data_IF_756495347214
#
_entry.id   IF_756495347214
#
_cell.length_a   1.000
_cell.length_b   1.000
_cell.length_c   1.000
_cell.angle_alpha   90.00
_cell.angle_beta   90.00
_cell.angle_gamma   90.00
#
_symmetry.space_group_name_H-M   'P 1'
#
loop_
_entity.id
_entity.type
_entity.pdbx_description
1 polymer ?
#
# COMPACT_ATOMS: atom_id res chain seq x y z
N UNK A 1 -10.09 -14.76 5.56
CA UNK A 1 -9.18 -14.27 6.87
C UNK A 1 -8.86 -13.16 6.38
N UNK A 2 -8.77 -12.58 7.28
CA UNK A 2 -8.47 -10.91 6.83
C UNK A 2 -7.10 -10.84 7.02
N UNK A 3 -6.44 -10.32 6.05
CA UNK A 3 -4.62 -10.21 5.85
C UNK A 3 -4.48 -9.20 6.73
N UNK A 4 -3.10 -8.84 6.85
CA UNK A 4 -2.68 -7.71 7.42
C UNK A 4 -1.71 -7.15 6.84
N UNK A 5 -1.38 -6.05 6.50
CA UNK A 5 -0.16 -5.07 6.26
C UNK A 5 0.04 -4.13 6.51
N UNK A 6 1.37 -3.47 6.48
CA UNK A 6 2.45 -2.32 7.11
C UNK A 6 2.65 -1.29 5.72
N UNK A 7 2.14 -0.42 5.92
CA UNK A 7 2.49 0.54 4.89
C UNK A 7 3.95 1.26 5.23
N UNK A 8 4.56 0.88 3.96
CA UNK A 8 6.45 1.26 4.07
C UNK A 8 6.32 2.17 3.00
N UNK A 9 5.86 2.58 2.27
CA UNK A 9 5.85 4.00 1.17
C UNK A 9 4.34 4.51 0.84
N UNK A 10 4.20 5.89 0.68
CA UNK A 10 2.74 6.17 0.77
C UNK A 10 3.04 7.80 -0.41
N UNK A 11 2.61 7.88 -1.06
CA UNK A 11 2.62 9.11 -2.15
C UNK A 11 1.70 9.61 -2.49
N UNK A 12 0.60 11.01 -1.73
CA UNK A 12 -0.51 11.73 -1.93
C UNK A 12 -0.20 11.93 -3.64
N UNK A 13 0.17 12.61 -3.91
CA UNK A 13 0.33 13.12 -5.38
C UNK A 13 0.22 12.17 -6.50
N UNK A 14 0.73 10.99 -6.33
CA UNK A 14 0.78 9.39 -7.30
C UNK A 14 -0.34 8.53 -6.93
N UNK A 15 -0.65 8.47 -5.77
CA UNK A 15 -1.65 7.93 -5.16
C UNK A 15 -0.92 6.09 -4.64
N UNK A 16 0.81 6.32 -5.18
CA UNK A 16 1.24 4.77 -4.84
C UNK A 16 1.11 4.52 -3.41
N UNK A 17 1.09 3.36 -3.02
CA UNK A 17 1.66 2.61 -1.78
C UNK A 17 1.96 1.70 -1.98
N UNK A 18 2.69 1.66 -1.48
CA UNK A 18 3.53 0.09 -0.75
C UNK A 18 3.75 -0.37 0.49
N UNK A 19 3.68 -1.97 0.61
CA UNK A 19 3.03 -2.13 2.18
C UNK A 19 4.13 -3.68 2.06
N UNK A 20 3.74 -4.16 3.06
CA UNK A 20 4.29 -5.54 3.42
C UNK A 20 3.16 -6.02 3.98
N UNK A 21 3.41 -7.13 3.56
CA UNK A 21 2.36 -8.54 4.26
C UNK A 21 2.02 -9.11 5.14
N UNK A 22 1.40 -9.73 6.28
CA UNK A 22 2.29 -10.51 7.20
C UNK A 22 3.14 -11.19 7.17
N UNK A 23 3.41 -11.75 5.93
CA UNK A 23 4.56 -12.66 5.62
C UNK A 23 5.70 -12.24 5.60
N UNK A 24 5.64 -10.62 5.31
CA UNK A 24 7.31 -9.74 5.11
C UNK A 24 7.33 -9.67 3.22
N UNK A 25 6.07 -9.89 2.49
CA UNK A 25 6.34 -9.39 1.08
C UNK A 25 6.06 -8.10 0.97
N UNK A 26 6.68 -7.66 -0.09
CA UNK A 26 6.17 -6.04 -0.24
C UNK A 26 5.18 -6.43 -1.80
N UNK A 27 4.65 -5.18 -1.55
CA UNK A 27 3.56 -5.10 -2.67
C UNK A 27 3.15 -3.98 -2.41
N UNK A 28 3.14 -3.19 -3.98
CA UNK A 28 2.64 -2.22 -4.71
C UNK A 28 1.72 -1.98 -5.52
N UNK A 29 0.62 -0.97 -4.84
CA UNK A 29 -0.46 -0.64 -5.77
C UNK A 29 -0.79 0.97 -5.42
N UNK A 30 -2.03 1.16 -5.97
CA UNK A 30 -2.53 2.52 -5.69
C UNK A 30 -4.05 2.48 -5.42
N UNK A 31 -3.93 4.01 -4.34
CA UNK A 31 -5.08 4.10 -3.52
C UNK A 31 -6.40 4.54 -4.85
N UNK A 32 -7.28 3.61 -4.12
CA UNK A 32 -8.17 4.68 -4.69
C UNK A 32 -9.34 5.77 -4.22
N UNK A 33 -9.13 5.98 -3.01
CA UNK A 33 -9.45 6.70 -2.04
C UNK A 33 -8.35 7.73 -1.46
N UNK A 34 -8.83 7.67 -0.28
CA UNK A 34 -7.78 7.96 0.63
C UNK A 34 -6.43 7.27 0.88
N UNK A 35 -5.49 7.88 0.17
CA UNK A 35 -4.09 7.50 0.58
C UNK A 35 -3.61 7.02 2.10
N UNK A 36 -2.90 5.87 2.74
CA UNK A 36 -3.26 5.86 3.70
C UNK A 36 -1.94 6.22 4.24
N UNK A 37 -1.70 7.02 5.37
CA UNK A 37 -0.23 7.38 5.97
C UNK A 37 0.39 6.47 6.13
N UNK A 38 2.34 6.96 6.18
CA UNK A 38 3.01 5.75 6.35
C UNK A 38 3.03 5.13 7.29
N UNK A 39 3.71 4.03 7.65
CA UNK A 39 3.69 3.42 8.78
C UNK A 39 2.37 3.05 9.42
N UNK A 40 1.41 2.89 8.95
CA UNK A 40 0.05 2.75 9.09
C UNK A 40 -0.37 0.89 8.97
N UNK A 41 -0.99 0.49 9.60
CA UNK A 41 -1.53 -1.12 9.43
C UNK A 41 -2.52 -1.02 8.63
N UNK A 42 -3.05 -1.50 7.42
CA UNK A 42 -3.97 -2.27 7.00
C UNK A 42 -4.57 -3.15 6.94
N UNK A 43 -5.69 -3.72 7.25
CA UNK A 43 -6.33 -5.36 7.20
C UNK A 43 -7.21 -5.15 5.74
N UNK A 44 -7.62 -6.45 5.33
CA UNK A 44 -8.14 -6.58 4.26
C UNK A 44 -8.09 -7.86 3.55
N UNK A 45 -8.40 -7.96 2.27
CA UNK A 45 -8.15 -9.30 1.35
C UNK A 45 -6.79 -9.79 1.15
N UNK A 46 -6.59 -11.09 1.10
CA UNK A 46 -5.42 -11.72 0.53
C UNK A 46 -4.97 -10.69 -0.40
N UNK A 47 -3.41 -10.42 -0.31
CA UNK A 47 -2.65 -9.93 -1.22
C UNK A 47 -3.09 -10.99 -3.21
N UNK A 48 -3.14 -9.88 -4.11
CA UNK A 48 -3.21 -10.62 -5.11
C UNK A 48 -3.37 -9.28 -6.17
N UNK A 49 -2.95 -9.21 -7.78
CA UNK A 49 -3.18 -8.40 -8.41
C UNK A 49 -4.77 -7.76 -8.81
N UNK A 50 -5.02 -6.78 -9.04
CA UNK A 50 -6.10 -5.67 -8.40
C UNK A 50 -6.68 -5.70 -7.51
N UNK A 51 -7.72 -4.77 -7.57
CA UNK A 51 -8.50 -3.98 -6.29
C UNK A 51 -8.54 -5.01 -5.31
N UNK A 52 -8.62 -4.57 -3.99
CA UNK A 52 -8.45 -5.21 -2.80
C UNK A 52 -9.24 -4.31 -1.38
N UNK A 53 -9.98 -4.43 -1.48
CA UNK A 53 -10.53 -4.19 0.23
C UNK A 53 -9.89 -4.14 1.12
N UNK A 54 -9.23 -3.27 1.53
CA UNK A 54 -8.46 -2.98 2.66
C UNK A 54 -9.22 -2.10 3.70
N UNK A 55 -8.69 -1.69 4.91
CA UNK A 55 -9.44 -0.59 5.88
C UNK A 55 -7.93 -0.32 6.31
N UNK A 56 -7.82 1.01 6.96
CA UNK A 56 -7.00 1.26 7.86
C UNK A 56 -6.85 1.05 9.46
N UNK A 57 -6.61 0.37 10.46
CA UNK A 57 -6.75 -0.21 11.10
C UNK A 57 -7.20 0.50 12.54
N UNK A 58 -6.36 1.77 12.63
CA UNK A 58 -6.78 2.50 13.86
C UNK A 58 -7.64 3.41 13.35
N UNK A 59 -8.55 3.82 12.46
CA UNK A 59 -9.63 4.51 11.91
C UNK A 59 -10.91 3.38 11.17
N UNK A 60 -10.22 2.59 11.23
CA UNK A 60 -11.53 1.59 10.12
C UNK A 60 -12.23 2.37 9.32
N UNK A 61 -11.14 3.54 8.73
CA UNK A 61 -11.55 4.04 7.16
C UNK A 61 -10.89 3.07 5.92
N UNK A 62 -12.03 3.26 4.92
CA UNK A 62 -12.14 2.15 3.93
C UNK A 62 -10.55 2.40 3.05
N UNK A 63 -10.23 2.10 2.57
CA UNK A 63 -8.23 2.30 1.77
C UNK A 63 -8.41 0.66 0.89
N UNK A 64 -9.74 1.14 -0.40
CA UNK A 64 -9.24 0.22 -1.52
C UNK A 64 -7.69 0.45 -1.60
N UNK A 65 -7.03 -0.66 -2.23
CA UNK A 65 -5.93 -0.53 -3.18
C UNK A 65 -5.73 -1.50 -4.67
N UNK A 66 -5.70 -0.79 -5.49
CA UNK A 66 -5.08 -1.59 -6.49
C UNK A 66 -4.04 -2.21 -6.74
N UNK A 67 -3.71 -3.53 -6.24
CA UNK A 67 -2.49 -3.85 -5.99
C UNK A 67 -1.91 -4.27 -7.77
N UNK A 68 -0.76 -3.58 -7.93
CA UNK A 68 -0.29 -3.96 -9.60
C UNK A 68 0.81 -4.60 -9.55
N UNK A 69 1.55 -4.75 -8.55
CA UNK A 69 2.98 -5.56 -8.46
C UNK A 69 2.81 -6.42 -7.26
N UNK A 70 3.49 -7.59 -7.03
CA UNK A 70 3.35 -8.44 -5.92
C UNK A 70 5.24 -8.82 -5.90
N UNK A 71 5.40 -9.35 -4.46
CA UNK A 71 6.47 -9.75 -4.13
C UNK A 71 8.06 -8.47 -4.74
N UNK A 72 7.60 -7.66 -4.62
CA UNK A 72 8.76 -6.56 -4.77
C UNK A 72 9.63 -6.31 -3.88
N UNK A 73 11.24 -5.50 -4.12
CA UNK A 73 12.35 -5.00 -3.66
C UNK A 73 11.66 -3.68 -2.74
N UNK A 74 11.56 -3.90 -1.70
CA UNK A 74 11.12 -3.12 -0.49
C UNK A 74 11.65 -1.53 -0.68
N UNK A 75 13.45 -1.47 -1.32
CA UNK A 75 13.93 -0.45 -1.96
C UNK A 75 13.44 0.35 -3.10
N UNK A 76 12.70 -0.36 -4.09
CA UNK A 76 12.73 -0.19 -5.21
C UNK A 76 10.66 0.51 -4.52
N UNK A 77 10.11 0.32 -4.13
CA UNK A 77 8.94 0.49 -3.50
C UNK A 77 8.70 2.10 -3.14
N UNK A 78 9.94 2.00 -1.79
CA UNK A 78 10.29 3.35 -1.91
C UNK A 78 10.27 4.89 -2.43
N UNK A 79 11.15 4.23 -3.98
CA UNK A 79 11.44 5.23 -4.78
C UNK A 79 10.21 5.37 -5.34
N UNK A 80 9.53 4.23 -5.47
CA UNK A 80 8.07 5.09 -6.26
C UNK A 80 7.21 5.69 -6.08
N UNK A 81 7.31 5.87 -4.65
CA UNK A 81 6.81 6.69 -3.73
C UNK A 81 7.23 8.13 -3.53
N UNK A 82 8.46 8.11 -4.22
CA UNK A 82 9.36 9.19 -3.81
C UNK A 82 8.54 10.45 -4.95
N UNK A 83 8.30 11.68 -4.94
CA UNK A 83 7.83 12.68 -5.77
C UNK A 83 9.20 13.11 -6.70
N UNK A 84 9.00 12.57 -7.65
CA UNK A 84 10.24 13.51 -8.89
C UNK A 84 9.84 15.18 -8.82
N UNK A 85 11.05 15.44 -7.60
CA UNK A 85 10.99 16.72 -7.78
C UNK A 85 11.75 17.23 -9.38
N UNK A 86 11.06 17.32 -10.22
CA UNK A 86 11.35 18.24 -11.37
C UNK A 86 11.72 19.61 -10.69
N UNK A 87 13.26 19.83 -10.43
CA UNK A 87 13.99 21.15 -10.28
C UNK A 87 14.50 21.30 -11.84
#
# INVERSE_FOLDING_TARGET
MTHRYKVIAAAEATRIVAVLDAEGRCHVGRALGKVPPLHVDLRGEAPAIGVRAMQIVDDQAPCPVALVLLDCEPEVAAKLATPISLL
#
